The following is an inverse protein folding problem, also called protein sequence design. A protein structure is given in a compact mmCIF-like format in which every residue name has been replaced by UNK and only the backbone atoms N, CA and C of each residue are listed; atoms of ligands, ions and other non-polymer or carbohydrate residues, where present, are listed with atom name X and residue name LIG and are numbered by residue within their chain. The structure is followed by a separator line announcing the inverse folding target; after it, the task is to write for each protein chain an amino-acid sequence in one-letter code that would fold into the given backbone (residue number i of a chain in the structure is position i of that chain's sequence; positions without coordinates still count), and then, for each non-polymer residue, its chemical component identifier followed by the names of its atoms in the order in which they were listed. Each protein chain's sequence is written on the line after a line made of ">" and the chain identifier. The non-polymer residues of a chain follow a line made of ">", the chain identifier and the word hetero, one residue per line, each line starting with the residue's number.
data_IF_409398022142
#
_entry.id   IF_409398022142
#
_cell.length_a   1.000
_cell.length_b   1.000
_cell.length_c   1.000
_cell.angle_alpha   90.00
_cell.angle_beta   90.00
_cell.angle_gamma   90.00
#
_symmetry.space_group_name_H-M   'P 1'
#
loop_
_entity.id
_entity.type
_entity.pdbx_description
1 polymer ?
#
# COMPACT_ATOMS: atom_id res chain seq x y z
N UNK A 1 -23.96 -0.80 37.36
CA UNK A 1 -23.58 -0.56 35.60
C UNK A 1 -24.74 -1.19 35.19
N UNK A 2 -25.51 -1.02 33.87
CA UNK A 2 -26.18 -1.67 32.97
C UNK A 2 -25.49 -1.97 32.15
N UNK A 3 -25.77 -3.21 31.86
CA UNK A 3 -24.93 -4.62 30.97
C UNK A 3 -24.98 -3.83 29.63
N UNK A 4 -23.86 -3.28 29.19
CA UNK A 4 -24.18 -2.97 27.59
C UNK A 4 -24.26 -3.98 26.97
N UNK A 5 -25.33 -4.18 25.96
CA UNK A 5 -25.67 -4.90 24.74
C UNK A 5 -24.19 -5.32 24.09
N UNK A 6 -23.64 -6.10 23.78
CA UNK A 6 -22.98 -6.85 22.69
C UNK A 6 -23.50 -7.35 21.56
N UNK A 7 -23.63 -6.42 20.42
CA UNK A 7 -24.02 -7.04 18.92
C UNK A 7 -22.84 -7.54 18.21
N UNK A 8 -23.50 -8.65 17.74
CA UNK A 8 -22.26 -9.68 16.81
C UNK A 8 -22.69 -9.64 15.68
N UNK A 9 -21.46 -8.93 15.20
CA UNK A 9 -21.56 -8.44 13.79
C UNK A 9 -20.08 -9.50 12.31
N UNK A 10 -20.69 -9.34 11.37
CA UNK A 10 -19.64 -9.62 10.82
C UNK A 10 -19.17 -8.66 9.57
N UNK A 11 -18.08 -8.94 9.25
CA UNK A 11 -16.82 -8.02 7.87
C UNK A 11 -16.77 -8.94 6.80
N UNK A 12 -16.70 -8.83 5.73
CA UNK A 12 -16.50 -9.39 4.48
C UNK A 12 -14.83 -8.74 4.02
N UNK A 13 -13.72 -9.33 4.37
CA UNK A 13 -12.29 -9.26 3.77
C UNK A 13 -12.74 -9.29 2.33
N UNK A 14 -13.28 -9.15 1.06
CA UNK A 14 -13.26 -9.64 -0.29
C UNK A 14 -12.34 -9.04 -0.67
N UNK A 15 -11.69 -9.92 -1.16
CA UNK A 15 -9.59 -9.73 -2.27
C UNK A 15 -10.54 -10.27 -3.41
N UNK A 16 -9.52 -9.80 -4.58
CA UNK A 16 -9.51 -10.17 -6.16
C UNK A 16 -8.08 -9.48 -6.24
N UNK A 17 -7.47 -10.08 -6.36
CA UNK A 17 -5.86 -9.53 -7.37
C UNK A 17 -5.40 -8.69 -5.34
N UNK A 18 -4.64 -7.72 -5.94
CA UNK A 18 -4.16 -6.85 -4.83
C UNK A 18 -5.12 -5.76 -4.45
N UNK A 19 -6.09 -5.94 -4.67
CA UNK A 19 -7.47 -5.27 -4.45
C UNK A 19 -8.47 -5.85 -3.46
N UNK A 20 -8.92 -4.26 -2.59
CA UNK A 20 -9.92 -5.34 -1.35
C UNK A 20 -11.50 -4.69 -1.71
N UNK A 21 -12.97 -5.04 -1.49
CA UNK A 21 -13.70 -4.98 -1.91
C UNK A 21 -14.66 -3.93 -0.78
N UNK A 22 -14.74 -2.63 -1.06
CA UNK A 22 -15.30 -1.77 0.81
C UNK A 22 -16.35 -1.45 -0.06
N UNK A 23 -17.15 -1.27 0.77
CA UNK A 23 -18.20 -0.22 0.48
C UNK A 23 -18.80 0.95 1.51
N UNK A 24 -19.15 1.78 0.68
CA UNK A 24 -19.56 3.65 1.15
C UNK A 24 -20.79 3.46 1.80
N UNK A 25 -20.96 4.12 3.32
CA UNK A 25 -22.17 3.98 3.82
C UNK A 25 -22.99 5.23 3.30
N UNK A 26 -24.46 4.70 3.09
CA UNK A 26 -25.11 6.34 2.58
C UNK A 26 -25.37 7.33 3.39
N UNK A 27 -25.04 8.41 3.21
CA UNK A 27 -25.18 9.53 3.93
C UNK A 27 -26.32 9.99 5.23
N UNK A 28 -27.33 9.08 4.70
CA UNK A 28 -28.37 9.47 5.76
C UNK A 28 -28.60 8.28 6.74
N UNK A 29 -27.53 7.41 6.50
CA UNK A 29 -27.18 6.28 7.71
C UNK A 29 -26.28 6.68 9.19
N UNK A 30 -26.17 6.15 9.73
CA UNK A 30 -25.33 6.63 11.12
C UNK A 30 -24.00 6.54 10.59
N UNK A 31 -22.56 7.56 10.96
CA UNK A 31 -21.95 6.93 9.76
C UNK A 31 -22.01 7.24 8.66
N UNK A 32 -22.61 7.96 7.56
CA UNK A 32 -22.94 8.44 6.20
C UNK A 32 -21.16 8.86 6.04
N UNK A 33 -21.32 8.04 4.59
CA UNK A 33 -19.93 8.67 4.04
C UNK A 33 -18.55 8.21 4.60
N UNK A 34 -18.74 7.14 5.50
CA UNK A 34 -17.40 6.26 5.89
C UNK A 34 -17.60 5.15 5.24
N UNK A 35 -16.34 4.40 4.59
CA UNK A 35 -16.29 3.61 4.16
C UNK A 35 -16.46 2.45 5.26
N UNK A 36 -16.75 0.58 4.63
CA UNK A 36 -16.94 -0.02 5.43
C UNK A 36 -16.80 -1.43 4.86
N UNK A 37 -16.43 -2.40 5.69
CA UNK A 37 -16.37 -4.07 5.38
C UNK A 37 -18.03 -4.22 4.94
N UNK A 38 -18.31 -4.52 3.82
CA UNK A 38 -19.81 -5.43 3.69
C UNK A 38 -20.03 -6.37 4.64
N UNK A 39 -21.26 -6.27 5.07
CA UNK A 39 -21.50 -6.95 6.14
C UNK A 39 -22.66 -6.16 7.17
N UNK A 40 -22.74 -7.25 7.98
CA UNK A 40 -23.89 -6.71 9.44
C UNK A 40 -24.25 -7.94 10.39
N UNK A 41 -25.13 -7.60 10.80
CA UNK A 41 -25.58 -8.19 12.19
C UNK A 41 -25.56 -9.78 11.90
N UNK A 42 -25.34 -10.83 12.96
CA UNK A 42 -25.35 -12.08 12.82
C UNK A 42 -26.65 -12.54 13.69
N UNK A 43 -27.73 -13.05 12.50
CA UNK A 43 -28.98 -13.23 13.78
C UNK A 43 -29.27 -14.61 14.70
N UNK A 44 -30.04 -14.56 15.21
CA UNK A 44 -30.19 -15.68 16.02
C UNK A 44 -30.12 -17.44 15.38
N UNK A 45 -29.36 -18.12 15.79
CA UNK A 45 -29.00 -19.16 14.79
C UNK A 45 -28.04 -19.11 13.86
N UNK A 46 -27.93 -18.14 13.56
CA UNK A 46 -26.95 -17.99 12.48
C UNK A 46 -25.44 -18.21 12.70
N UNK A 47 -24.27 -18.97 12.42
CA UNK A 47 -22.77 -19.15 12.19
C UNK A 47 -22.25 -17.64 11.51
N UNK A 48 -21.20 -17.18 11.84
CA UNK A 48 -20.45 -16.12 11.39
C UNK A 48 -20.55 -16.36 10.03
N UNK A 49 -20.49 -17.05 9.34
CA UNK A 49 -20.15 -17.00 7.76
C UNK A 49 -21.12 -17.82 7.16
N UNK A 50 -22.34 -18.16 7.86
CA UNK A 50 -23.59 -18.37 7.25
C UNK A 50 -24.36 -16.29 7.23
N UNK A 51 -24.26 -15.91 8.19
CA UNK A 51 -24.08 -14.33 8.29
C UNK A 51 -23.78 -13.40 6.91
N UNK A 52 -21.96 -14.12 7.05
CA UNK A 52 -21.53 -13.47 5.65
C UNK A 52 -21.83 -13.64 4.51
N UNK A 53 -22.48 -14.89 4.15
CA UNK A 53 -22.80 -14.82 3.00
C UNK A 53 -24.08 -14.13 2.68
N UNK A 54 -25.30 -14.42 3.58
CA UNK A 54 -26.53 -13.76 3.30
C UNK A 54 -26.38 -12.37 3.08
N UNK A 55 -25.45 -11.13 4.07
CA UNK A 55 -25.50 -9.92 3.96
C UNK A 55 -24.43 -10.02 2.69
N UNK A 56 -23.45 -10.29 2.10
CA UNK A 56 -23.09 -9.85 0.74
C UNK A 56 -24.12 -10.13 -0.31
N UNK A 57 -25.02 -10.83 -0.10
CA UNK A 57 -25.97 -11.76 -0.97
C UNK A 57 -27.00 -10.16 -1.16
N UNK A 58 -27.50 -9.83 0.06
CA UNK A 58 -28.25 -8.72 0.36
C UNK A 58 -27.95 -7.75 0.12
N UNK A 59 -26.39 -7.18 0.38
CA UNK A 59 -26.29 -5.61 0.16
C UNK A 59 -25.16 -5.63 -0.69
N UNK A 60 -24.49 -6.14 -1.75
CA UNK A 60 -24.06 -6.10 -2.82
C UNK A 60 -24.58 -7.61 -3.95
N UNK A 61 -25.17 -8.49 -3.91
CA UNK A 61 -25.61 -9.31 -4.73
C UNK A 61 -24.22 -9.97 -5.15
N UNK A 62 -23.82 -10.51 -4.64
CA UNK A 62 -22.30 -11.32 -4.84
C UNK A 62 -21.94 -12.51 -3.67
N UNK A 63 -22.58 -13.60 -4.40
CA UNK A 63 -22.09 -14.39 -3.80
C UNK A 63 -20.52 -15.05 -3.65
N UNK A 64 -20.42 -15.04 -2.03
CA UNK A 64 -18.83 -15.89 -1.46
C UNK A 64 -18.16 -16.90 -1.57
N UNK A 65 -17.33 -17.43 -1.81
CA UNK A 65 -16.56 -18.48 -1.85
C UNK A 65 -15.55 -18.60 -0.80
N UNK A 66 -14.58 -19.70 -0.02
CA UNK A 66 -13.16 -19.65 0.14
C UNK A 66 -13.40 -19.11 1.65
N UNK A 67 -14.57 -19.14 2.62
CA UNK A 67 -14.65 -18.02 3.66
C UNK A 67 -13.78 -18.45 4.83
N UNK A 68 -12.79 -17.76 5.63
CA UNK A 68 -12.21 -17.88 6.57
C UNK A 68 -11.99 -16.92 7.60
N UNK A 69 -12.29 -17.50 8.85
CA UNK A 69 -12.33 -16.39 9.66
C UNK A 69 -10.86 -16.05 9.88
N UNK A 70 -10.74 -14.71 9.72
CA UNK A 70 -9.42 -14.11 9.99
C UNK A 70 -8.59 -13.55 11.15
N UNK A 71 -9.63 -12.38 11.71
CA UNK A 71 -9.70 -12.13 13.23
C UNK A 71 -11.07 -11.74 13.52
N UNK A 72 -10.64 -11.45 15.21
CA UNK A 72 -12.25 -10.95 15.84
C UNK A 72 -11.58 -9.63 16.50
N UNK A 73 -12.47 -8.83 16.46
CA UNK A 73 -12.12 -7.74 17.57
C UNK A 73 -13.62 -6.97 18.03
N UNK A 74 -13.64 -6.52 19.60
CA UNK A 74 -14.50 -5.95 20.16
C UNK A 74 -14.11 -4.37 20.32
N UNK A 75 -15.10 -3.62 19.69
CA UNK A 75 -15.12 -2.24 19.91
C UNK A 75 -16.15 -1.52 20.79
N UNK A 76 -15.92 -0.95 21.80
CA UNK A 76 -16.63 0.06 23.02
C UNK A 76 -17.61 1.18 22.38
N UNK A 77 -18.39 1.67 21.90
CA UNK A 77 -19.21 2.12 21.80
C UNK A 77 -19.68 3.12 23.09
N UNK A 78 -20.34 4.59 23.09
CA UNK A 78 -20.69 5.31 24.12
C UNK A 78 -22.16 3.99 25.07
N UNK A 79 -23.01 3.65 23.43
CA UNK A 79 -24.22 3.06 24.07
C UNK A 79 -24.29 1.79 23.42
N UNK A 80 -23.23 1.43 23.31
CA UNK A 80 -23.19 -0.21 22.66
C UNK A 80 -21.79 -0.71 22.72
N UNK A 81 -21.84 -2.23 22.54
CA UNK A 81 -20.54 -2.89 22.27
C UNK A 81 -20.56 -3.53 21.10
N UNK A 82 -19.47 -3.33 19.97
CA UNK A 82 -19.71 -3.92 19.14
C UNK A 82 -18.67 -5.28 18.83
N UNK A 83 -18.71 -6.43 18.70
CA UNK A 83 -18.10 -8.07 18.40
C UNK A 83 -17.85 -7.59 17.02
N UNK A 84 -16.93 -7.67 15.99
CA UNK A 84 -16.72 -7.99 14.25
C UNK A 84 -15.64 -9.20 14.32
N UNK A 85 -16.26 -9.73 13.76
CA UNK A 85 -15.62 -11.38 13.05
C UNK A 85 -14.98 -10.63 11.58
N UNK A 86 -14.28 -10.88 11.37
CA UNK A 86 -13.94 -10.32 9.69
C UNK A 86 -13.52 -11.74 9.04
N UNK A 87 -13.64 -11.79 8.03
CA UNK A 87 -13.97 -13.31 7.24
C UNK A 87 -13.28 -12.92 5.97
N UNK A 88 -12.49 -13.46 5.61
CA UNK A 88 -11.29 -13.56 3.87
C UNK A 88 -12.75 -14.37 3.50
N UNK A 89 -12.54 -13.90 2.25
CA UNK A 89 -13.29 -14.38 0.99
C UNK A 89 -13.07 -13.80 -0.34
N UNK A 90 -13.34 -14.61 -1.25
CA UNK A 90 -13.79 -14.83 -2.84
C UNK A 90 -14.94 -14.60 -3.06
N UNK A 91 -14.59 -13.43 -4.45
CA UNK A 91 -16.05 -13.28 -5.57
C UNK A 91 -15.96 -14.43 -5.79
N UNK A 92 -17.19 -15.61 -5.80
CA UNK A 92 -17.99 -16.56 -6.58
C UNK A 92 -17.29 -16.23 -8.71
N UNK A 93 -16.68 -17.73 -8.73
CA UNK A 93 -16.59 -16.91 -10.00
C UNK A 93 -17.59 -16.24 -10.58
N UNK A 94 -17.15 -15.78 -12.11
CA UNK A 94 -18.34 -14.69 -13.00
C UNK A 94 -19.44 -13.91 -12.35
N UNK A 95 -19.36 -13.32 -10.79
CA UNK A 95 -19.66 -12.92 -10.37
C UNK A 95 -19.21 -11.61 -10.62
N UNK A 96 -19.97 -10.37 -10.35
CA UNK A 96 -19.57 -8.97 -9.98
C UNK A 96 -20.20 -8.61 -8.84
N UNK A 97 -20.03 -7.43 -8.13
CA UNK A 97 -20.65 -7.13 -6.98
C UNK A 97 -21.97 -5.72 -7.47
N UNK A 98 -22.69 -5.87 -6.92
CA UNK A 98 -23.68 -4.69 -7.29
C UNK A 98 -24.29 -3.72 -6.22
N UNK A 99 -24.22 -2.88 -6.23
CA UNK A 99 -24.80 -1.98 -4.73
C UNK A 99 -25.97 -1.79 -4.67
N UNK A 100 -26.31 -2.38 -3.65
CA UNK A 100 -27.97 -2.38 -2.99
C UNK A 100 -28.07 -1.30 -1.82
N UNK A 101 -27.09 -1.40 -0.92
CA UNK A 101 -27.49 -0.90 0.17
C UNK A 101 -26.45 0.28 0.79
N UNK A 102 -25.35 0.09 -0.09
CA UNK A 102 -24.13 0.87 0.15
C UNK A 102 -24.35 1.94 -1.35
N UNK A 103 -23.82 3.62 -1.01
CA UNK A 103 -23.79 4.76 -1.89
C UNK A 103 -22.78 4.34 -3.12
N UNK A 104 -21.96 3.60 -2.62
CA UNK A 104 -20.70 3.03 -3.76
C UNK A 104 -20.11 1.98 -3.10
N UNK A 105 -19.46 1.15 -4.52
CA UNK A 105 -18.64 0.60 -4.31
C UNK A 105 -17.07 0.28 -4.75
N UNK A 106 -16.07 -0.01 -3.72
CA UNK A 106 -14.68 0.25 -4.83
C UNK A 106 -13.61 -0.44 -4.41
N UNK A 107 -13.08 -0.87 -5.33
CA UNK A 107 -11.75 -2.12 -5.02
C UNK A 107 -10.79 -1.26 -4.53
N UNK A 108 -10.29 -1.51 -3.36
CA UNK A 108 -8.64 -0.59 -2.89
C UNK A 108 -7.67 -1.61 -2.78
N UNK A 109 -6.44 -0.65 -3.58
CA UNK A 109 -5.01 -1.66 -2.73
C UNK A 109 -4.95 -0.99 -1.58
N UNK A 110 -4.33 -2.05 -0.38
CA UNK A 110 -4.02 -2.05 0.74
C UNK A 110 -3.58 -0.42 0.96
N UNK A 111 -2.63 0.20 0.02
CA UNK A 111 -2.09 1.53 0.52
C UNK A 111 -3.52 2.55 0.31
N UNK A 112 -4.01 2.80 -0.67
CA UNK A 112 -5.17 3.34 -0.90
C UNK A 112 -6.61 3.45 0.17
N UNK A 113 -6.79 2.15 0.66
CA UNK A 113 -7.71 1.81 1.65
C UNK A 113 -7.20 2.42 3.23
N UNK A 114 -6.28 3.16 3.51
CA UNK A 114 -5.45 3.65 4.54
C UNK A 114 -5.39 5.26 4.07
N UNK A 115 -5.83 5.54 3.24
CA UNK A 115 -6.37 7.15 2.90
C UNK A 115 -7.91 7.42 2.55
N UNK A 116 -8.73 6.38 2.99
CA UNK A 116 -9.78 6.25 3.52
C UNK A 116 -10.98 6.70 4.83
N UNK A 117 -11.93 7.23 5.00
CA UNK A 117 -12.30 7.47 6.26
C UNK A 117 -12.73 6.53 6.11
N UNK A 118 -12.89 5.53 7.38
CA UNK A 118 -13.32 4.38 8.10
C UNK A 118 -14.61 4.34 9.31
N UNK A 119 -15.33 3.85 9.68
CA UNK A 119 -16.25 3.60 10.41
C UNK A 119 -15.31 3.27 11.85
N UNK A 120 -15.24 4.29 13.07
CA UNK A 120 -14.38 3.54 14.29
C UNK A 120 -14.05 2.20 14.26
N UNK A 121 -15.18 1.34 14.63
CA UNK A 121 -14.81 -0.01 14.73
C UNK A 121 -13.72 -0.79 13.67
N UNK A 122 -13.95 -0.20 12.41
CA UNK A 122 -13.01 -0.82 11.26
C UNK A 122 -11.25 -0.28 11.59
N UNK A 123 -11.02 1.02 12.25
CA UNK A 123 -9.90 1.50 12.09
C UNK A 123 -8.97 0.60 13.21
N UNK A 124 -9.16 0.23 14.06
CA UNK A 124 -8.26 -1.00 14.69
C UNK A 124 -7.68 -1.92 14.07
N UNK A 125 -8.83 -2.75 13.29
CA UNK A 125 -8.29 -3.58 12.30
C UNK A 125 -7.23 -3.45 10.82
N UNK A 126 -7.37 -2.22 10.65
CA UNK A 126 -6.89 -2.16 9.17
C UNK A 126 -5.45 -2.42 9.22
N UNK A 127 -4.40 -1.87 10.35
CA UNK A 127 -3.39 -2.64 9.79
C UNK A 127 -3.09 -3.81 9.74
N UNK A 128 -4.14 -4.79 10.42
CA UNK A 128 -3.28 -6.09 10.20
C UNK A 128 -4.56 -6.70 8.98
N UNK A 129 -5.46 -6.37 8.70
CA UNK A 129 -6.38 -6.28 7.16
C UNK A 129 -6.03 -5.95 5.91
N UNK A 130 -4.87 -4.59 6.00
CA UNK A 130 -4.63 -3.96 4.76
C UNK A 130 -2.83 -3.33 5.12
N UNK A 131 -2.18 -4.26 5.66
CA UNK A 131 -0.77 -4.14 5.43
C UNK A 131 -0.56 -3.44 4.11
N UNK A 132 -0.18 -2.19 4.46
CA UNK A 132 0.98 -1.29 3.32
C UNK A 132 1.93 -2.23 2.53
N UNK A 133 2.43 -1.62 1.57
CA UNK A 133 3.65 -2.40 0.87
C UNK A 133 5.07 -2.23 2.06
N UNK A 134 5.04 -0.43 2.24
CA UNK A 134 6.31 -0.43 3.38
C UNK A 134 5.98 -1.32 4.66
N UNK A 135 4.63 -1.56 4.98
CA UNK A 135 4.51 -2.46 6.75
C UNK A 135 4.88 -4.11 5.97
N UNK A 136 4.64 -4.13 5.17
CA UNK A 136 4.93 -5.75 4.56
C UNK A 136 6.45 -5.44 4.31
N UNK A 137 7.44 -4.60 3.61
CA UNK A 137 8.60 -4.27 3.63
C UNK A 137 9.68 -4.43 4.71
N UNK A 138 8.99 -3.46 5.77
CA UNK A 138 9.76 -3.42 7.18
C UNK A 138 9.66 -4.93 7.62
N UNK A 139 8.40 -5.77 7.93
CA UNK A 139 8.10 -6.63 8.51
C UNK A 139 9.47 -8.07 7.84
N UNK A 140 9.30 -7.80 6.59
CA UNK A 140 9.85 -9.10 5.76
C UNK A 140 11.54 -8.77 6.15
N UNK A 141 12.18 -7.72 5.78
CA UNK A 141 13.59 -7.06 6.10
C UNK A 141 13.96 -7.34 7.59
N UNK A 142 13.24 -7.22 8.35
CA UNK A 142 13.21 -7.54 9.61
C UNK A 142 13.49 -8.98 10.38
N UNK A 143 12.74 -9.75 9.82
CA UNK A 143 12.49 -11.45 9.66
C UNK A 143 13.73 -11.84 9.38
N UNK A 144 14.38 -11.32 8.09
CA UNK A 144 15.32 -11.66 6.95
C UNK A 144 16.69 -11.14 8.09
N UNK A 145 17.10 -10.22 8.98
CA UNK A 145 17.96 -9.40 9.54
C UNK A 145 18.42 -8.53 8.10
N UNK A 146 17.61 -8.13 6.98
CA UNK A 146 18.41 -7.34 6.00
C UNK A 146 18.23 -5.93 6.17
N UNK A 147 19.35 -5.05 5.77
CA UNK A 147 19.01 -3.18 5.97
C UNK A 147 19.02 -3.26 4.38
N UNK A 148 18.00 -1.70 4.33
CA UNK A 148 18.01 -1.36 2.80
C UNK A 148 18.29 0.15 3.30
N UNK A 149 18.28 0.92 1.90
CA UNK A 149 18.51 2.58 2.01
C UNK A 149 18.15 2.68 0.61
N UNK A 150 17.96 4.28 0.25
CA UNK A 150 16.87 4.79 -0.71
C UNK A 150 18.17 5.93 -1.50
N UNK A 151 18.15 6.47 -2.39
CA UNK A 151 18.84 7.05 -3.46
C UNK A 151 17.82 7.94 -4.17
N UNK A 152 16.69 9.07 -3.48
CA UNK A 152 15.65 9.65 -4.40
C UNK A 152 16.23 10.79 -4.89
N UNK A 153 15.24 11.12 -6.19
CA UNK A 153 15.31 12.38 -7.22
C UNK A 153 14.15 12.99 -7.16
N UNK A 154 13.25 12.52 -8.25
CA UNK A 154 12.35 12.96 -8.47
C UNK A 154 10.86 12.45 -7.15
N UNK A 155 10.78 11.77 -6.16
CA UNK A 155 10.02 11.62 -5.20
C UNK A 155 10.91 12.17 -3.92
N UNK A 156 11.92 12.89 -3.61
CA UNK A 156 12.20 13.92 -2.82
C UNK A 156 12.32 13.45 -1.23
N UNK A 157 12.75 12.33 -0.91
CA UNK A 157 12.42 11.54 0.05
C UNK A 157 11.43 10.81 0.20
N UNK A 158 10.11 10.82 -0.44
CA UNK A 158 9.05 10.24 -0.25
C UNK A 158 9.00 8.64 0.11
N UNK A 159 9.84 7.87 -0.88
CA UNK A 159 10.32 6.72 -0.28
C UNK A 159 10.96 6.08 1.27
N UNK A 160 12.35 7.36 2.01
CA UNK A 160 12.44 6.82 2.79
C UNK A 160 11.28 7.35 3.80
N UNK A 161 10.33 8.70 3.40
CA UNK A 161 9.01 8.76 4.54
C UNK A 161 8.29 7.59 4.50
N UNK A 162 8.15 7.00 3.61
CA UNK A 162 6.60 5.69 3.52
C UNK A 162 7.37 4.93 4.65
N UNK A 163 8.74 4.62 4.54
CA UNK A 163 9.55 3.15 5.30
C UNK A 163 9.59 3.75 6.79
N UNK A 164 9.88 5.21 6.92
CA UNK A 164 10.69 5.50 8.48
C UNK A 164 9.00 5.51 9.09
N UNK A 165 7.70 6.19 8.10
CA UNK A 165 6.18 5.67 8.68
C UNK A 165 5.80 4.94 9.95
N UNK A 166 6.69 3.59 9.76
CA UNK A 166 6.25 2.05 9.67
C UNK A 166 7.28 2.12 10.71
N UNK A 167 6.51 1.63 11.88
CA UNK A 167 7.03 1.13 13.41
C UNK A 167 8.33 0.77 13.34
N UNK A 168 8.96 0.36 14.35
CA UNK A 168 10.14 -0.57 14.02
C UNK A 168 11.21 -0.82 12.74
N UNK A 169 11.01 0.12 11.78
CA UNK A 169 11.84 0.53 10.87
C UNK A 169 13.21 0.68 11.00
N UNK A 170 13.80 1.49 11.89
CA UNK A 170 14.86 1.63 12.41
C UNK A 170 15.86 0.20 12.24
N UNK A 171 15.40 -0.55 12.66
CA UNK A 171 15.86 -2.16 12.51
C UNK A 171 16.31 -2.51 10.73
N UNK A 172 15.90 -2.28 10.12
CA UNK A 172 15.82 -2.72 8.73
C UNK A 172 16.78 -1.46 7.80
N UNK A 173 15.65 -0.31 8.01
CA UNK A 173 16.08 1.15 7.36
C UNK A 173 17.80 2.22 7.79
N UNK A 174 18.25 2.41 7.14
CA UNK A 174 19.70 2.55 7.64
C UNK A 174 19.54 4.59 6.98
N UNK A 175 18.67 4.34 6.38
CA UNK A 175 18.97 6.11 5.88
C UNK A 175 18.43 6.37 4.21
N UNK A 176 18.62 7.24 3.27
CA UNK A 176 18.53 8.02 2.10
C UNK A 176 19.43 8.90 1.65
N UNK A 177 19.77 9.00 0.12
CA UNK A 177 20.27 10.01 -0.43
C UNK A 177 19.11 10.94 -0.83
N UNK A 178 18.66 12.48 -1.05
CA UNK A 178 18.11 12.97 -1.69
C UNK A 178 19.11 13.45 -2.55
N UNK A 179 19.26 13.11 -3.78
CA UNK A 179 20.10 13.63 -4.73
C UNK A 179 19.07 14.09 -6.04
N UNK A 180 18.34 15.23 -5.82
CA UNK A 180 17.52 15.96 -6.46
C UNK A 180 18.45 16.71 -7.71
N UNK A 181 19.65 17.64 -7.11
CA UNK A 181 20.49 17.87 -8.04
C UNK A 181 21.60 16.86 -8.75
N UNK A 182 22.27 16.97 -10.02
CA UNK A 182 23.23 16.43 -10.66
C UNK A 182 24.45 16.16 -10.06
N UNK A 183 24.60 17.34 -9.06
CA UNK A 183 25.82 17.55 -8.49
C UNK A 183 26.16 16.49 -7.04
N UNK A 184 24.95 16.41 -6.71
CA UNK A 184 24.44 15.50 -5.58
C UNK A 184 24.80 14.37 -6.24
N UNK A 185 24.07 13.49 -7.23
CA UNK A 185 24.05 12.29 -7.69
C UNK A 185 25.43 12.04 -7.91
N UNK A 186 26.28 12.70 -8.60
CA UNK A 186 28.15 12.74 -8.58
C UNK A 186 28.57 12.37 -7.29
N UNK A 187 28.14 13.61 -6.74
CA UNK A 187 29.53 13.43 -5.26
C UNK A 187 29.25 12.98 -4.48
N UNK A 188 27.72 12.66 -3.87
CA UNK A 188 27.24 11.35 -3.08
C UNK A 188 27.19 10.53 -3.64
N UNK A 189 27.11 9.99 -4.70
CA UNK A 189 26.12 8.65 -5.53
C UNK A 189 27.13 8.31 -6.37
N UNK A 190 28.35 8.78 -6.70
CA UNK A 190 28.90 8.54 -7.61
C UNK A 190 28.89 7.99 -8.64
N UNK A 191 27.71 8.87 -9.08
CA UNK A 191 27.07 8.78 -10.85
C UNK A 191 28.17 9.49 -11.36
N UNK A 192 28.89 8.76 -12.31
CA UNK A 192 29.37 9.47 -13.14
C UNK A 192 29.18 10.84 -13.87
N UNK A 193 30.38 11.54 -14.93
CA UNK A 193 29.65 12.44 -15.20
C UNK A 193 29.33 12.31 -16.34
N UNK A 194 29.90 11.20 -17.59
CA UNK A 194 29.63 11.27 -18.86
C UNK A 194 28.50 10.55 -18.72
N UNK A 195 27.85 10.21 -18.02
CA UNK A 195 26.48 9.62 -17.96
C UNK A 195 25.55 10.64 -17.46
N UNK A 196 26.15 11.66 -16.68
CA UNK A 196 24.86 12.62 -16.73
C UNK A 196 24.99 14.08 -17.88
N UNK A 197 25.97 14.00 -18.52
CA UNK A 197 25.96 15.07 -19.65
C UNK A 197 25.84 14.15 -20.62
N UNK A 198 25.56 12.92 -21.07
CA UNK A 198 25.73 12.26 -21.87
C UNK A 198 23.99 11.62 -21.92
N UNK A 199 24.33 10.33 -21.91
CA UNK A 199 22.98 9.85 -21.83
C UNK A 199 21.25 10.44 -20.94
N UNK A 200 22.04 11.41 -20.16
CA UNK A 200 21.31 12.25 -19.42
C UNK A 200 20.96 11.46 -17.85
N UNK A 201 20.59 12.47 -16.65
CA UNK A 201 20.05 11.66 -15.07
C UNK A 201 18.39 10.88 -15.40
N UNK A 202 17.87 11.04 -16.80
CA UNK A 202 16.50 10.38 -16.13
C UNK A 202 17.16 9.15 -17.41
N UNK A 203 17.83 7.87 -17.00
CA UNK A 203 18.48 6.95 -17.63
C UNK A 203 18.26 5.64 -16.47
N UNK A 204 18.18 4.40 -17.67
CA UNK A 204 18.49 3.50 -16.78
C UNK A 204 20.02 2.78 -15.73
N UNK A 205 21.28 3.69 -16.47
CA UNK A 205 22.69 3.72 -16.28
C UNK A 205 22.70 4.20 -14.86
N UNK A 206 21.93 6.01 -14.67
CA UNK A 206 21.52 6.65 -13.84
C UNK A 206 21.32 6.40 -12.65
N UNK A 207 19.73 5.28 -12.98
CA UNK A 207 19.28 5.00 -11.46
C UNK A 207 20.40 3.48 -10.80
N UNK A 208 20.99 2.92 -11.46
CA UNK A 208 21.37 1.84 -11.27
C UNK A 208 22.99 2.34 -10.60
N UNK A 209 23.34 3.31 -11.31
CA UNK A 209 24.83 3.79 -10.24
C UNK A 209 23.87 4.62 -8.83
N UNK A 210 22.74 5.10 -8.95
CA UNK A 210 22.47 6.20 -7.75
C UNK A 210 22.19 4.73 -6.60
N UNK A 211 21.46 3.28 -7.08
CA UNK A 211 21.77 2.72 -6.30
C UNK A 211 22.67 1.68 -5.70
N UNK A 212 23.39 1.54 -6.56
CA UNK A 212 24.97 1.51 -6.58
C UNK A 212 25.67 2.33 -5.35
N UNK A 213 25.55 3.51 -5.61
CA UNK A 213 26.34 4.48 -5.01
C UNK A 213 25.39 4.84 -3.91
N UNK A 214 24.20 4.46 -3.10
CA UNK A 214 23.45 4.34 -2.10
C UNK A 214 23.76 3.46 -0.96
N UNK A 215 23.68 2.05 -1.84
CA UNK A 215 24.25 0.68 -1.52
C UNK A 215 25.68 0.86 -0.50
N UNK A 216 26.48 1.07 -1.73
CA UNK A 216 27.71 1.18 -0.91
C UNK A 216 28.38 2.13 0.35
N UNK A 217 27.89 3.48 -0.10
CA UNK A 217 28.00 4.40 1.13
C UNK A 217 27.55 3.98 2.48
N UNK A 218 26.33 3.31 2.38
CA UNK A 218 25.57 3.15 3.51
C UNK A 218 25.95 1.67 4.12
N UNK A 219 26.87 0.87 3.50
CA UNK A 219 26.84 -0.32 3.58
C UNK A 219 25.45 -1.22 4.00
N UNK A 220 24.37 -1.43 3.20
CA UNK A 220 23.08 -2.26 3.50
C UNK A 220 23.26 -3.09 2.52
N UNK A 221 22.60 -4.19 2.61
CA UNK A 221 22.34 -5.33 1.83
C UNK A 221 21.49 -4.98 0.39
N UNK A 222 20.47 -4.11 0.76
CA UNK A 222 19.67 -3.78 -0.33
C UNK A 222 19.71 -2.03 -0.45
N UNK A 223 19.51 -1.54 -1.77
CA UNK A 223 19.06 -0.33 -2.43
C UNK A 223 18.26 -0.06 -3.32
N UNK A 224 17.21 0.95 -3.17
CA UNK A 224 16.40 1.06 -4.61
C UNK A 224 16.66 2.27 -4.84
N UNK A 225 16.79 3.23 -6.11
CA UNK A 225 16.67 4.37 -6.38
C UNK A 225 15.60 4.84 -7.57
N UNK A 226 15.46 6.06 -7.68
CA UNK A 226 14.35 6.08 -8.45
C UNK A 226 15.05 8.04 -8.86
N UNK A 227 14.66 7.89 -10.30
CA UNK A 227 14.99 9.49 -10.85
C UNK A 227 13.92 9.59 -12.24
N UNK A 228 13.62 10.57 -12.40
CA UNK A 228 12.71 10.51 -13.56
C UNK A 228 11.72 11.91 -13.49
N UNK A 229 10.57 12.36 -14.65
CA UNK A 229 10.06 13.24 -14.55
C UNK A 229 8.59 13.57 -14.02
N UNK A 230 8.73 13.98 -13.04
CA UNK A 230 7.42 13.75 -12.09
C UNK A 230 6.07 14.75 -12.51
N UNK A 231 6.81 15.82 -13.65
CA UNK A 231 5.76 16.86 -14.03
C UNK A 231 5.22 17.88 -13.33
N UNK A 232 4.64 19.18 -14.13
CA UNK A 232 3.88 19.07 -15.24
C UNK A 232 5.06 18.96 -16.62
N UNK A 233 4.65 18.71 -17.92
CA UNK A 233 5.67 18.47 -19.00
C UNK A 233 6.86 17.13 -18.22
N UNK A 234 7.14 17.26 -19.82
CA UNK A 234 8.18 16.35 -20.23
C UNK A 234 9.94 17.39 -20.10
N UNK A 235 10.58 16.16 -20.42
CA UNK A 235 12.21 16.91 -20.93
C UNK A 235 12.25 17.07 -22.53
N UNK A 236 11.17 16.89 -23.44
CA UNK A 236 11.00 16.86 -24.81
C UNK A 236 11.70 15.93 -25.48
N UNK A 237 12.01 15.06 -24.57
CA UNK A 237 13.06 13.61 -25.27
C UNK A 237 11.29 12.60 -24.50
N UNK A 238 11.26 12.32 -23.28
CA UNK A 238 10.28 11.63 -22.59
C UNK A 238 8.97 12.54 -21.66
N UNK A 239 7.86 12.09 -21.91
CA UNK A 239 6.77 12.41 -21.02
C UNK A 239 6.76 12.55 -19.94
N UNK A 240 6.08 13.71 -19.30
CA UNK A 240 6.01 13.79 -17.49
C UNK A 240 5.31 12.06 -17.04
N UNK A 241 5.50 11.43 -16.12
CA UNK A 241 5.44 10.17 -15.84
C UNK A 241 6.37 9.26 -15.86
N UNK A 242 7.64 9.75 -16.81
CA UNK A 242 8.43 8.82 -17.12
C UNK A 242 9.87 8.57 -15.83
N UNK A 243 9.29 7.58 -15.29
CA UNK A 243 10.20 7.26 -14.13
C UNK A 243 11.38 6.07 -14.31
N UNK A 244 12.82 5.97 -13.49
CA UNK A 244 13.52 4.96 -13.57
C UNK A 244 14.05 4.44 -12.58
N UNK A 245 14.05 3.38 -11.91
CA UNK A 245 13.73 2.87 -11.18
C UNK A 245 15.32 1.70 -10.97
N UNK A 246 15.97 1.45 -9.94
CA UNK A 246 17.58 1.02 -9.81
C UNK A 246 17.17 1.00 -8.50
N UNK A 247 17.62 -1.24 -8.81
CA UNK A 247 17.97 -1.78 -7.60
C UNK A 247 19.14 -2.51 -7.17
N UNK A 248 19.65 -2.54 -6.09
CA UNK A 248 20.82 -3.11 -5.76
C UNK A 248 20.97 -4.07 -4.76
N UNK A 249 21.79 -4.83 -5.20
CA UNK A 249 21.54 -5.97 -4.13
C UNK A 249 23.29 -6.87 -3.82
N UNK A 250 23.02 -7.59 -3.09
CA UNK A 250 24.47 -8.45 -3.22
C UNK A 250 25.00 -9.29 -4.26
N UNK A 251 23.59 -9.62 -5.38
CA UNK A 251 23.84 -10.52 -6.49
C UNK A 251 24.04 -9.58 -7.99
N UNK A 252 23.83 -8.16 -7.41
CA UNK A 252 23.98 -7.01 -8.82
C UNK A 252 23.25 -5.83 -8.57
N UNK A 253 23.01 -5.43 -9.72
CA UNK A 253 22.14 -4.05 -9.84
C UNK A 253 21.50 -4.35 -11.23
N UNK A 254 19.88 -4.05 -11.18
CA UNK A 254 19.34 -3.94 -11.89
C UNK A 254 18.29 -2.69 -12.58
N UNK A 255 17.78 -2.27 -13.30
CA UNK A 255 16.88 -1.08 -13.67
C UNK A 255 15.66 -1.43 -14.18
N UNK A 256 14.54 -1.04 -14.29
CA UNK A 256 13.16 -0.65 -14.97
C UNK A 256 12.52 0.85 -14.48
N UNK A 257 11.94 0.70 -15.93
CA UNK A 257 11.26 2.00 -16.47
C UNK A 257 9.67 1.63 -16.14
N UNK A 258 9.24 2.97 -15.86
CA UNK A 258 7.73 2.84 -15.51
C UNK A 258 7.86 4.11 -16.13
N UNK A 259 5.85 4.36 -16.96
CA UNK A 259 4.94 5.80 -16.85
C UNK A 259 4.16 5.62 -16.27
N UNK A 260 3.86 6.58 -15.52
CA UNK A 260 2.66 6.52 -14.73
C UNK A 260 2.10 7.86 -14.91
N UNK A 261 0.44 7.67 -15.01
CA UNK A 261 -0.15 8.51 -15.43
C UNK A 261 -0.59 9.39 -14.18
N UNK A 262 -0.96 10.59 -14.48
CA UNK A 262 -1.93 11.44 -13.61
C UNK A 262 -0.90 12.91 -13.37
N UNK A 263 -1.31 13.64 -12.39
CA UNK A 263 -0.39 14.50 -12.03
C UNK A 263 0.87 14.64 -11.23
N UNK A 264 1.80 15.28 -10.77
CA UNK A 264 2.63 15.54 -9.74
C UNK A 264 2.63 15.14 -8.56
N UNK A 265 1.52 14.51 -8.26
CA UNK A 265 1.59 14.26 -6.96
C UNK A 265 0.84 12.79 -7.16
N UNK A 266 0.34 12.15 -7.79
CA UNK A 266 0.01 11.03 -8.48
C UNK A 266 1.04 10.59 -8.87
N UNK A 267 2.06 11.01 -9.82
CA UNK A 267 3.29 10.13 -10.22
C UNK A 267 4.37 9.62 -9.10
N UNK A 268 4.75 10.86 -8.38
CA UNK A 268 5.58 10.60 -6.92
C UNK A 268 4.81 9.61 -6.42
N UNK A 269 3.36 9.50 -5.67
CA UNK A 269 2.90 8.49 -5.46
C UNK A 269 3.06 6.94 -5.61
N UNK A 270 3.02 7.03 -6.66
CA UNK A 270 3.23 6.06 -7.32
C UNK A 270 4.41 5.48 -7.65
N UNK A 271 5.43 6.19 -7.62
CA UNK A 271 6.78 6.11 -8.04
C UNK A 271 7.40 5.73 -6.68
N UNK A 272 6.89 5.86 -5.35
CA UNK A 272 7.34 5.77 -3.93
C UNK A 272 6.45 4.05 -3.61
N UNK A 273 5.65 4.12 -3.92
CA UNK A 273 4.77 2.73 -3.61
C UNK A 273 6.03 1.27 -4.69
N UNK A 274 5.77 1.90 -5.82
CA UNK A 274 6.18 1.20 -6.71
C UNK A 274 7.97 0.67 -6.54
N UNK A 275 8.81 1.49 -5.75
CA UNK A 275 10.12 1.80 -5.07
C UNK A 275 10.20 0.39 -3.65
N UNK A 276 9.36 0.54 -3.67
CA UNK A 276 8.67 -0.42 -1.84
C UNK A 276 8.58 -1.73 -2.46
N UNK A 277 7.51 -1.85 -3.68
CA UNK A 277 7.14 -2.59 -4.28
C UNK A 277 8.61 -3.64 -4.73
N UNK A 278 9.75 -3.18 -5.35
CA UNK A 278 10.63 -3.73 -6.06
C UNK A 278 11.89 -4.20 -4.73
N UNK A 279 11.76 -3.69 -3.79
CA UNK A 279 12.46 -3.68 -2.47
C UNK A 279 11.26 -5.25 -1.99
N UNK A 280 10.40 -4.89 -1.64
CA UNK A 280 9.52 -6.56 -1.08
C UNK A 280 9.71 -7.64 -2.26
N UNK A 281 9.62 -7.57 -3.38
CA UNK A 281 10.08 -8.99 -4.39
C UNK A 281 10.90 -9.34 -4.02
N UNK A 282 12.30 -8.38 -3.71
CA UNK A 282 13.49 -8.96 -3.77
C UNK A 282 13.48 -9.81 -3.30
N UNK A 283 12.61 -9.69 -1.59
CA UNK A 283 12.85 -10.28 -0.25
C UNK A 283 11.98 -11.44 0.20
N UNK A 284 10.83 -11.81 -1.20
CA UNK A 284 9.59 -12.30 -0.77
C UNK A 284 9.99 -13.53 -0.81
#
# INVERSE_FOLDING_TARGET
>A
MKERKIIQVVGAVIRKEDAYLLGRRPLGKSQGGCWEFIGGKIEPGETPKQALVRECQEEIALPVVNLQIRTEVTHAYPDKTVHLVLIDCEPAPGHEPTAKEHSELGWYTADEVRELEFCPADYEVLPEIFPTAAERLVKRLTELKLTCATAESCTGGGIGSAITGVSGSSACFWGGVISYDNSVKQRVLGVSREILDGVGPVSAVCAEQMARGVRDLLKVDLAVSVTGLAGPGGDGVHPAGYVWFGLATGEGVRSENVVFAGDRYAVRTAAVRHAILMLLQTVS
#
